data_IF_356976800777
#
_entry.id   IF_356976800777
#
_cell.length_a   1.000
_cell.length_b   1.000
_cell.length_c   1.000
_cell.angle_alpha   90.00
_cell.angle_beta   90.00
_cell.angle_gamma   90.00
#
_symmetry.space_group_name_H-M   'P 1'
#
loop_
_entity.id
_entity.type
_entity.pdbx_description
1 polymer ?
#
# COMPACT_ATOMS: atom_id res chain seq x y z
N UNK A 1 -4.90 -19.62 -14.38
CA UNK A 1 -5.16 -18.45 -13.75
C UNK A 1 -5.33 -19.03 -11.49
N UNK A 2 -6.11 -17.55 -11.22
CA UNK A 2 -6.07 -17.83 -9.83
C UNK A 2 -6.82 -19.22 -9.28
N UNK A 3 -7.71 -19.61 -10.13
CA UNK A 3 -8.74 -20.85 -9.35
C UNK A 3 -7.56 -22.05 -9.45
N UNK A 4 -6.59 -22.46 -10.41
CA UNK A 4 -5.66 -23.00 -11.05
C UNK A 4 -4.77 -22.99 -9.88
N UNK A 5 -4.27 -22.02 -9.15
CA UNK A 5 -3.34 -21.43 -8.50
C UNK A 5 -3.72 -21.67 -7.12
N UNK A 6 -4.50 -21.39 -6.51
CA UNK A 6 -4.93 -21.53 -5.68
C UNK A 6 -5.91 -22.79 -5.15
N UNK A 7 -6.01 -24.05 -6.27
CA UNK A 7 -6.13 -25.33 -6.17
C UNK A 7 -4.66 -26.26 -6.10
N UNK A 8 -3.98 -25.61 -6.45
CA UNK A 8 -2.58 -26.24 -6.81
C UNK A 8 -1.74 -25.96 -5.07
N UNK A 9 -1.91 -24.95 -4.86
CA UNK A 9 -1.44 -24.20 -3.68
C UNK A 9 -2.05 -25.26 -1.74
N UNK A 10 -3.20 -25.40 -2.58
CA UNK A 10 -4.11 -25.85 -1.79
C UNK A 10 -3.24 -27.59 -1.22
N UNK A 11 -3.44 -28.26 -2.17
CA UNK A 11 -3.04 -29.81 -3.07
C UNK A 11 -1.83 -29.82 -2.44
N UNK A 12 -0.96 -28.66 -2.19
CA UNK A 12 0.53 -29.30 -1.83
C UNK A 12 0.52 -28.89 -0.35
N UNK A 13 -0.21 -28.50 0.38
CA UNK A 13 -0.41 -28.80 1.87
C UNK A 13 -0.64 -30.69 2.36
N UNK A 14 -1.48 -30.96 1.29
CA UNK A 14 -1.65 -32.47 1.73
C UNK A 14 -0.44 -33.37 1.14
N UNK A 15 0.67 -32.89 0.40
CA UNK A 15 1.67 -33.79 0.32
C UNK A 15 2.72 -33.14 1.32
N UNK A 16 3.01 -32.62 2.41
CA UNK A 16 3.42 -31.81 3.53
C UNK A 16 4.62 -31.56 3.26
N UNK A 17 4.73 -30.92 2.00
CA UNK A 17 6.15 -30.46 1.35
C UNK A 17 6.61 -29.28 1.73
N UNK A 18 5.37 -28.50 2.80
CA UNK A 18 5.86 -27.11 3.25
C UNK A 18 5.43 -27.15 5.05
N UNK A 19 6.18 -26.82 5.61
CA UNK A 19 5.46 -26.63 7.17
C UNK A 19 4.01 -26.11 7.11
N UNK A 20 3.24 -25.80 6.29
CA UNK A 20 1.76 -25.24 6.32
C UNK A 20 1.03 -26.80 6.79
N UNK A 21 1.58 -28.21 5.54
CA UNK A 21 1.68 -28.60 5.32
C UNK A 21 1.77 -30.04 6.51
N UNK A 22 2.06 -29.65 7.23
CA UNK A 22 2.03 -29.87 8.56
C UNK A 22 1.24 -29.59 9.68
N UNK A 23 0.68 -28.73 9.49
CA UNK A 23 -0.17 -28.41 10.74
C UNK A 23 -1.84 -28.87 10.46
N UNK A 24 -2.48 -29.35 11.46
CA UNK A 24 -3.66 -29.98 11.37
C UNK A 24 -4.66 -28.61 12.31
N UNK A 25 -5.63 -28.72 11.95
CA UNK A 25 -6.70 -27.86 12.73
C UNK A 25 -7.45 -29.01 14.07
N UNK A 26 -7.22 -28.36 15.22
CA UNK A 26 -7.61 -28.89 16.50
C UNK A 26 -9.23 -29.01 16.37
N UNK A 27 -9.63 -30.32 16.37
CA UNK A 27 -11.06 -30.99 16.36
C UNK A 27 -11.42 -29.99 17.82
N UNK A 28 -12.68 -29.33 17.92
CA UNK A 28 -13.40 -28.71 18.55
C UNK A 28 -15.12 -28.76 18.10
N UNK A 29 -15.78 -28.91 19.22
CA UNK A 29 -17.48 -28.61 19.21
C UNK A 29 -17.93 -27.70 17.58
N UNK A 30 -18.49 -28.09 16.92
CA UNK A 30 -18.90 -26.93 15.99
C UNK A 30 -19.73 -26.10 16.41
N UNK A 31 -19.20 -24.52 16.60
CA UNK A 31 -19.95 -23.75 16.54
C UNK A 31 -21.33 -23.26 15.64
N UNK A 32 -22.28 -22.45 15.87
CA UNK A 32 -23.63 -22.28 14.59
C UNK A 32 -22.50 -20.72 13.87
N UNK A 33 -22.98 -21.09 12.51
CA UNK A 33 -22.03 -20.33 11.34
C UNK A 33 -22.53 -19.00 12.25
N UNK A 34 -24.04 -18.18 12.17
CA UNK A 34 -24.41 -17.26 12.89
C UNK A 34 -23.24 -16.54 14.27
N UNK A 35 -22.33 -17.44 14.64
CA UNK A 35 -21.44 -17.09 15.81
C UNK A 35 -20.07 -16.60 15.60
N UNK A 36 -20.13 -17.14 14.09
CA UNK A 36 -18.73 -16.97 13.19
C UNK A 36 -18.60 -15.89 12.68
N UNK A 37 -17.65 -14.73 13.05
CA UNK A 37 -17.35 -13.53 12.58
C UNK A 37 -17.41 -13.29 11.15
N UNK A 38 -17.97 -12.47 10.32
CA UNK A 38 -18.00 -12.40 9.02
C UNK A 38 -16.64 -12.06 8.47
N UNK A 39 -16.77 -12.69 7.24
CA UNK A 39 -15.72 -12.78 5.99
C UNK A 39 -15.56 -11.10 6.12
N UNK A 40 -16.75 -9.92 5.65
CA UNK A 40 -16.76 -8.66 5.58
C UNK A 40 -15.91 -7.87 6.96
N UNK A 41 -15.99 -8.40 8.36
CA UNK A 41 -15.55 -8.13 9.58
C UNK A 41 -14.36 -8.22 9.33
N UNK A 42 -13.39 -9.34 9.26
CA UNK A 42 -12.46 -10.29 9.23
C UNK A 42 -11.60 -9.05 7.93
N UNK A 43 -12.26 -8.89 7.05
CA UNK A 43 -11.13 -8.05 5.96
C UNK A 43 -10.87 -7.01 6.02
N UNK A 44 -11.51 -5.88 7.40
CA UNK A 44 -11.50 -4.68 7.36
C UNK A 44 -10.02 -4.57 8.21
N UNK A 45 -9.47 -6.28 9.09
CA UNK A 45 -8.23 -6.26 9.53
C UNK A 45 -7.26 -5.94 8.72
N UNK A 46 -7.19 -6.45 7.54
CA UNK A 46 -6.29 -6.39 6.61
C UNK A 46 -5.77 -5.59 5.43
N UNK A 47 -4.40 -5.53 5.69
CA UNK A 47 -3.69 -4.36 4.23
C UNK A 47 -3.14 -5.06 3.69
N UNK A 48 -2.43 -4.15 2.66
CA UNK A 48 -1.28 -4.79 1.85
C UNK A 48 -0.05 -4.49 2.63
N UNK A 49 0.83 -4.91 1.33
CA UNK A 49 2.44 -4.99 1.81
C UNK A 49 2.45 -3.17 1.09
N UNK A 50 3.62 -2.50 1.79
CA UNK A 50 3.95 -1.38 1.91
C UNK A 50 4.65 -1.30 0.67
N UNK A 51 3.93 -1.37 -1.06
CA UNK A 51 4.31 -0.99 -2.37
C UNK A 51 4.34 0.72 -2.69
N UNK A 52 5.44 0.71 -2.79
CA UNK A 52 5.83 2.48 -3.38
C UNK A 52 5.49 2.50 -4.93
N UNK A 53 4.81 3.61 -4.87
CA UNK A 53 4.72 3.61 -6.43
C UNK A 53 6.11 3.98 -7.25
N UNK A 54 5.82 3.56 -8.17
CA UNK A 54 7.67 3.11 -8.68
C UNK A 54 8.35 2.13 -8.63
N UNK A 55 8.16 1.45 -7.47
CA UNK A 55 8.32 -0.05 -7.23
C UNK A 55 7.46 -1.16 -8.12
N UNK A 56 6.31 -0.40 -7.94
CA UNK A 56 5.46 -1.41 -8.88
C UNK A 56 4.73 -0.30 -9.62
N UNK A 57 3.66 -0.57 -10.95
CA UNK A 57 3.38 0.22 -11.73
C UNK A 57 1.88 0.74 -11.16
N UNK A 58 1.86 2.24 -11.85
CA UNK A 58 0.74 2.91 -11.89
C UNK A 58 -0.74 1.90 -11.64
N UNK A 59 -0.62 1.32 -12.31
CA UNK A 59 -2.50 0.33 -12.55
C UNK A 59 -2.50 -0.77 -11.70
N UNK A 60 -1.17 -1.37 -11.41
CA UNK A 60 -1.15 -2.28 -10.20
C UNK A 60 -1.42 -1.74 -8.69
N UNK A 61 -0.42 -0.49 -8.66
CA UNK A 61 -0.69 0.34 -7.11
C UNK A 61 -2.01 0.98 -7.16
N UNK A 62 -2.37 1.42 -8.42
CA UNK A 62 -4.53 2.16 -8.67
C UNK A 62 -5.40 0.81 -8.04
N UNK A 63 -5.22 -0.32 -8.66
CA UNK A 63 -6.05 -1.88 -8.54
C UNK A 63 -6.15 -2.41 -7.46
N UNK A 64 -4.63 -2.16 -6.53
CA UNK A 64 -5.02 -2.83 -5.15
C UNK A 64 -5.64 -1.88 -4.12
N UNK A 65 -5.17 -0.23 -4.31
CA UNK A 65 -6.36 0.52 -3.57
C UNK A 65 -7.51 0.57 -3.94
N UNK A 66 -8.25 0.49 -5.33
CA UNK A 66 -9.81 0.11 -5.15
C UNK A 66 -10.14 -1.16 -4.91
N UNK A 67 -9.48 -2.00 -4.68
CA UNK A 67 -10.11 -3.62 -4.82
C UNK A 67 -10.14 -3.70 -3.10
N UNK A 68 -9.03 -3.46 -2.50
CA UNK A 68 -9.23 -3.29 -0.77
C UNK A 68 -9.88 -2.23 0.15
N UNK A 69 -10.56 -1.05 -0.77
CA UNK A 69 -11.54 0.14 -0.88
C UNK A 69 -12.96 -0.81 -1.06
N UNK A 70 -13.17 -1.62 -2.10
CA UNK A 70 -14.08 -2.47 -2.43
C UNK A 70 -14.55 -3.56 -1.13
N UNK A 71 -13.36 -4.12 -0.92
CA UNK A 71 -13.64 -5.32 0.03
C UNK A 71 -13.77 -4.30 1.62
N UNK A 72 -13.41 -3.33 2.12
CA UNK A 72 -13.53 -2.52 2.98
C UNK A 72 -11.90 -2.78 3.48
N UNK A 73 -10.70 -3.32 3.45
CA UNK A 73 -9.66 -3.29 3.72
C UNK A 73 -8.62 -2.36 3.40
N UNK A 74 -7.46 -2.05 3.89
CA UNK A 74 -6.80 -1.26 3.63
C UNK A 74 -5.46 -1.18 2.49
N UNK A 75 -5.09 -0.56 1.59
CA UNK A 75 -3.78 -0.72 0.94
C UNK A 75 -2.77 0.85 1.48
N UNK A 76 -1.73 -0.08 1.15
CA UNK A 76 -0.58 0.69 1.60
C UNK A 76 0.31 1.51 0.59
N UNK A 77 0.28 3.46 0.85
CA UNK A 77 1.05 4.00 -0.35
C UNK A 77 2.68 3.29 -0.76
N UNK A 78 2.59 2.81 0.42
CA UNK A 78 4.50 2.64 0.52
C UNK A 78 5.07 4.04 0.67
N UNK A 79 6.29 4.35 0.51
CA UNK A 79 7.16 5.31 0.56
C UNK A 79 6.94 6.54 -0.35
N UNK A 80 5.77 6.06 -1.24
CA UNK A 80 6.71 7.08 -2.99
C UNK A 80 5.24 8.12 -2.99
N UNK A 81 4.39 8.28 -2.06
CA UNK A 81 3.99 9.65 -2.03
C UNK A 81 2.60 9.02 -2.50
N UNK A 82 1.30 9.78 -3.32
CA UNK A 82 0.22 9.67 -3.65
C UNK A 82 -0.09 10.80 -4.34
N UNK A 83 -0.86 10.16 -5.52
CA UNK A 83 -1.50 11.46 -6.38
C UNK A 83 -2.41 11.79 -5.62
N UNK A 84 -2.90 13.23 -5.46
CA UNK A 84 -4.00 14.03 -5.53
C UNK A 84 -5.57 13.98 -5.93
N UNK A 85 -5.46 13.42 -7.27
CA UNK A 85 -6.49 12.92 -8.32
C UNK A 85 -6.89 11.41 -7.69
N UNK A 86 -5.98 10.88 -6.35
CA UNK A 86 -6.67 9.57 -5.99
C UNK A 86 -7.04 9.92 -5.09
N UNK A 87 -7.29 10.92 -3.79
CA UNK A 87 -7.74 11.33 -2.70
C UNK A 87 -9.34 11.09 -2.75
N UNK A 88 -10.02 11.59 -3.59
CA UNK A 88 -11.99 11.87 -3.49
C UNK A 88 -12.34 10.53 -4.07
N UNK A 89 -12.92 9.88 -3.76
CA UNK A 89 -13.99 9.11 -4.19
C UNK A 89 -14.57 9.60 -6.15
N UNK A 90 -14.63 8.33 -6.76
CA UNK A 90 -15.03 8.76 -8.11
C UNK A 90 -16.95 8.67 -7.77
N UNK A 91 -17.15 9.81 -8.91
CA UNK A 91 -18.45 10.82 -8.90
C UNK A 91 -19.45 9.91 -10.38
N UNK A 92 -18.86 9.38 -10.96
CA UNK A 92 -19.42 8.85 -11.72
C UNK A 92 -18.73 7.67 -12.33
N UNK A 93 -19.30 6.70 -13.16
CA UNK A 93 -18.60 6.23 -13.78
C UNK A 93 -17.65 6.18 -14.93
N UNK A 94 -16.41 5.78 -15.00
CA UNK A 94 -15.20 6.10 -15.85
C UNK A 94 -14.64 5.41 -16.35
N UNK A 95 -13.08 5.37 -17.31
CA UNK A 95 -11.88 4.70 -17.26
C UNK A 95 -10.83 4.89 -15.88
N UNK A 96 -10.02 4.51 -15.28
CA UNK A 96 -9.12 5.31 -14.64
C UNK A 96 -8.04 5.56 -15.66
N UNK A 97 -7.64 5.81 -16.64
CA UNK A 97 -6.95 6.54 -17.38
C UNK A 97 -7.66 7.74 -17.84
N UNK A 98 -9.22 8.13 -17.58
CA UNK A 98 -9.59 9.19 -17.92
C UNK A 98 -9.83 10.52 -16.58
N UNK A 99 -9.85 9.19 -15.35
CA UNK A 99 -9.31 10.07 -14.44
C UNK A 99 -7.91 10.76 -13.72
N UNK A 100 -6.88 9.83 -14.00
CA UNK A 100 -5.65 9.63 -13.36
C UNK A 100 -4.71 10.64 -14.95
N UNK A 101 -5.15 10.44 -16.05
CA UNK A 101 -4.90 10.47 -17.45
C UNK A 101 -4.37 9.69 -18.02
N UNK A 102 -4.35 9.52 -19.99
CA UNK A 102 -3.50 9.29 -20.54
C UNK A 102 -2.05 8.36 -20.57
N UNK A 103 -1.07 9.49 -20.44
CA UNK A 103 -0.23 10.17 -20.14
C UNK A 103 0.78 9.33 -18.84
N UNK A 104 -0.25 9.22 -17.85
CA UNK A 104 -0.23 8.08 -16.52
C UNK A 104 -0.27 7.38 -16.55
N UNK A 105 -1.00 6.44 -17.12
CA UNK A 105 -2.00 5.15 -17.51
C UNK A 105 -2.28 4.80 -18.04
N UNK A 106 -2.26 3.71 -18.79
CA UNK A 106 -2.83 3.16 -20.04
C UNK A 106 -3.73 1.64 -19.58
N UNK A 107 -5.00 1.97 -19.49
CA UNK A 107 -5.81 0.79 -18.86
C UNK A 107 -6.95 1.62 -19.32
N UNK A 108 -7.83 -0.02 -19.53
CA UNK A 108 -9.52 0.53 -19.96
C UNK A 108 -10.28 -0.58 -18.68
N UNK A 109 -9.59 -0.19 -17.90
CA UNK A 109 -9.78 -0.68 -15.73
C UNK A 109 -11.32 0.74 -15.51
N UNK A 110 -12.31 -0.06 -15.41
CA UNK A 110 -13.56 0.33 -15.28
C UNK A 110 -13.97 0.72 -13.60
N UNK A 111 -13.97 1.99 -13.57
CA UNK A 111 -14.39 2.59 -12.09
C UNK A 111 -15.96 2.99 -12.36
N UNK A 112 -16.41 2.46 -11.06
CA UNK A 112 -17.77 2.89 -10.55
C UNK A 112 -17.39 3.83 -10.09
N UNK A 113 -19.18 4.92 -10.11
CA UNK A 113 -19.02 6.01 -9.46
C UNK A 113 -19.57 5.27 -7.65
N UNK A 114 -18.43 5.45 -6.43
CA UNK A 114 -18.09 5.83 -5.29
C UNK A 114 -17.40 4.84 -4.99
N UNK A 115 -16.25 4.75 -5.99
CA UNK A 115 -14.96 3.75 -6.23
C UNK A 115 -13.90 4.88 -5.75
N UNK A 116 -13.27 4.30 -4.93
CA UNK A 116 -12.14 4.93 -4.49
C UNK A 116 -10.67 4.53 -4.59
N UNK A 117 -9.60 5.46 -5.34
CA UNK A 117 -8.18 4.99 -5.58
C UNK A 117 -7.19 5.10 -4.29
N UNK A 118 -7.95 5.61 -3.50
CA UNK A 118 -6.73 6.43 -1.99
C UNK A 118 -6.59 5.01 -1.50
N UNK A 119 -5.52 4.87 -1.14
CA UNK A 119 -4.85 4.19 -0.07
C UNK A 119 -4.77 4.64 1.04
N UNK A 120 -5.39 4.07 1.78
CA UNK A 120 -5.99 4.40 3.61
C UNK A 120 -5.05 4.16 4.50
N UNK A 121 -3.42 3.77 4.10
CA UNK A 121 -2.44 3.57 4.72
C UNK A 121 -1.50 4.28 4.73
N UNK A 122 -0.65 5.69 4.61
CA UNK A 122 0.37 6.49 4.80
C UNK A 122 1.27 6.02 4.66
N UNK A 123 2.33 5.26 3.95
CA UNK A 123 3.51 5.49 4.52
C UNK A 123 4.79 6.56 4.78
N UNK A 124 5.14 6.92 6.00
CA UNK A 124 6.14 8.21 6.02
C UNK A 124 7.94 7.48 6.45
N UNK A 125 8.71 7.77 5.65
CA UNK A 125 9.98 7.00 5.27
C UNK A 125 11.12 8.13 5.58
N UNK A 126 10.61 9.27 4.30
CA UNK A 126 11.30 10.39 4.41
C UNK A 126 10.39 11.75 3.74
N UNK A 127 10.72 12.66 4.21
CA UNK A 127 9.94 13.69 3.55
C UNK A 127 10.66 14.25 2.42
N UNK A 128 11.25 13.84 2.06
CA UNK A 128 12.29 13.68 0.50
C UNK A 128 11.21 13.27 -0.51
N UNK A 129 10.25 12.18 -0.02
CA UNK A 129 9.23 11.67 -1.06
C UNK A 129 8.02 11.86 -1.21
N UNK A 130 7.19 13.12 -1.31
CA UNK A 130 6.00 13.08 -1.64
C UNK A 130 5.29 13.27 -0.15
N UNK A 131 5.85 13.51 0.95
CA UNK A 131 5.41 13.71 2.03
C UNK A 131 5.48 15.24 2.49
N UNK A 132 3.67 15.47 2.02
CA UNK A 132 3.11 17.01 2.29
C UNK A 132 1.54 16.84 3.33
N UNK A 133 1.46 17.79 3.64
CA UNK A 133 0.34 17.93 4.43
C UNK A 133 -0.92 17.57 4.23
N UNK A 134 -0.86 17.44 2.64
CA UNK A 134 -2.45 17.23 2.11
C UNK A 134 -2.22 15.29 2.23
N UNK A 135 -1.24 15.14 1.84
CA UNK A 135 -0.82 13.81 1.76
C UNK A 135 -0.94 12.86 3.40
N UNK A 136 -0.64 13.49 4.26
CA UNK A 136 -1.01 13.15 5.44
C UNK A 136 -2.22 13.26 5.84
N UNK A 137 -2.92 13.92 5.73
CA UNK A 137 -4.05 14.25 5.97
C UNK A 137 -5.54 13.62 5.41
N UNK A 138 -4.95 12.69 3.88
CA UNK A 138 -5.71 12.29 3.19
C UNK A 138 -5.81 10.60 4.00
N UNK A 139 -5.06 10.36 4.78
CA UNK A 139 -4.50 8.91 5.77
C UNK A 139 -6.05 8.67 6.68
N UNK A 140 -6.20 7.21 6.66
CA UNK A 140 -6.72 7.09 8.07
C UNK A 140 -5.80 6.19 9.05
N UNK A 141 -4.70 6.02 8.59
CA UNK A 141 -3.13 5.46 9.13
C UNK A 141 -2.55 5.89 8.75
N UNK A 142 -1.64 6.57 9.18
CA UNK A 142 0.06 6.21 9.21
C UNK A 142 0.83 5.64 9.58
N UNK A 143 1.75 5.19 8.75
CA UNK A 143 2.85 4.19 9.34
C UNK A 143 3.84 4.93 8.87
N UNK A 144 5.27 4.91 9.83
CA UNK A 144 6.48 5.24 10.54
C UNK A 144 7.26 3.96 9.55
N UNK A 145 8.10 4.39 8.49
CA UNK A 145 9.09 2.78 8.20
C UNK A 145 10.11 3.50 8.95
N UNK A 146 10.65 2.70 9.53
CA UNK A 146 12.15 2.92 10.19
C UNK A 146 13.51 2.54 9.52
N UNK A 147 12.86 1.15 8.68
CA UNK A 147 14.25 0.49 7.65
C UNK A 147 13.40 -0.55 6.81
N UNK A 148 14.55 -0.81 6.24
CA UNK A 148 14.11 -2.18 5.15
C UNK A 148 14.65 -3.94 5.80
N UNK A 149 14.02 -4.62 6.11
CA UNK A 149 14.16 -6.06 6.41
C UNK A 149 15.44 -6.56 5.49
N UNK A 150 15.48 -6.62 3.68
CA UNK A 150 16.34 -6.87 3.66
C UNK A 150 17.92 -6.04 2.72
N UNK A 151 17.79 -5.11 3.62
CA UNK A 151 18.78 -3.95 3.75
C UNK A 151 18.56 -3.17 4.72
N UNK A 152 18.84 -3.34 5.76
CA UNK A 152 18.82 -2.25 6.74
C UNK A 152 19.68 -1.44 7.03
N UNK A 153 20.68 -1.46 6.72
CA UNK A 153 22.23 -0.51 6.54
C UNK A 153 21.79 0.69 5.15
N UNK A 154 21.48 0.23 3.85
CA UNK A 154 21.45 0.25 2.98
C UNK A 154 20.09 1.39 2.48
N UNK A 155 19.01 0.77 3.09
CA UNK A 155 17.76 1.83 2.73
C UNK A 155 17.26 1.26 1.16
N UNK A 156 16.73 1.62 0.72
CA UNK A 156 15.88 1.33 -0.62
C UNK A 156 15.93 2.14 -1.68
N UNK A 157 16.17 1.28 -3.41
CA UNK A 157 16.42 2.28 -3.85
C UNK A 157 15.13 2.23 -5.16
N UNK A 158 15.24 3.55 -5.90
CA UNK A 158 14.27 3.71 -7.05
C UNK A 158 15.33 4.23 -8.10
N UNK A 159 16.44 2.87 -9.21
CA UNK A 159 16.64 3.17 -10.31
C UNK A 159 16.51 4.41 -11.12
N UNK A 160 17.20 5.05 -11.67
CA UNK A 160 16.67 6.41 -12.72
C UNK A 160 15.80 5.67 -13.63
N UNK A 161 16.05 4.84 -14.24
CA UNK A 161 14.99 4.49 -15.47
C UNK A 161 13.67 4.14 -14.84
N UNK A 162 13.53 4.10 -13.57
CA UNK A 162 12.21 4.22 -12.93
C UNK A 162 11.48 5.26 -12.43
N UNK A 163 11.92 5.50 -12.49
CA UNK A 163 11.62 7.78 -12.13
C UNK A 163 11.49 8.87 -13.27
N UNK A 164 10.19 8.21 -13.93
CA UNK A 164 9.22 9.07 -14.99
C UNK A 164 9.11 10.23 -14.58
N UNK A 165 8.98 11.07 -15.37
CA UNK A 165 7.96 12.32 -15.28
C UNK A 165 6.97 12.58 -14.26
N UNK A 166 6.47 11.91 -14.19
CA UNK A 166 5.36 11.36 -13.27
C UNK A 166 5.22 11.00 -11.50
N UNK A 167 6.41 10.04 -11.67
CA UNK A 167 6.83 9.68 -10.28
C UNK A 167 7.82 10.94 -9.64
N UNK A 168 8.94 11.43 -10.42
CA UNK A 168 9.45 12.50 -10.21
C UNK A 168 9.10 13.42 -9.44
N UNK A 169 7.83 14.40 -10.30
CA UNK A 169 6.62 15.19 -9.87
C UNK A 169 6.35 14.62 -8.56
N UNK A 170 5.75 13.30 -8.42
CA UNK A 170 4.87 12.83 -6.95
C UNK A 170 6.28 13.49 -5.76
N UNK A 171 7.82 12.93 -6.10
CA UNK A 171 8.75 12.55 -5.40
C UNK A 171 9.43 13.90 -5.20
N UNK A 172 9.18 14.96 -5.73
CA UNK A 172 9.90 16.02 -5.50
C UNK A 172 11.19 16.10 -6.15
N UNK A 173 11.55 15.29 -7.19
CA UNK A 173 12.69 15.13 -7.58
C UNK A 173 12.93 15.38 -9.30
N UNK A 174 13.72 14.90 -10.03
CA UNK A 174 14.42 14.85 -11.48
C UNK A 174 13.90 13.46 -12.15
N UNK A 175 13.38 13.47 -13.27
CA UNK A 175 13.28 12.61 -13.90
C UNK A 175 14.86 11.99 -14.58
N UNK A 176 14.63 10.57 -14.06
CA UNK A 176 15.81 10.06 -14.70
C UNK A 176 17.24 9.77 -13.65
N UNK A 177 16.82 10.38 -13.20
CA UNK A 177 17.74 10.43 -11.20
C UNK A 177 17.32 9.30 -10.64
N UNK A 178 18.58 8.59 -9.86
CA UNK A 178 17.97 7.80 -9.20
C UNK A 178 17.47 7.94 -7.80
N UNK A 179 16.68 7.45 -7.16
CA UNK A 179 16.09 8.08 -5.56
C UNK A 179 17.06 6.27 -4.58
N UNK A 180 17.21 7.45 -3.29
CA UNK A 180 17.86 6.62 -2.26
C UNK A 180 16.95 6.62 -1.43
N UNK A 181 16.17 6.25 -0.40
CA UNK A 181 15.51 6.06 1.06
C UNK A 181 16.67 5.93 1.75
N UNK A 182 16.62 6.43 3.04
CA UNK A 182 18.09 6.27 3.53
C UNK A 182 17.10 5.50 5.00
N UNK A 183 17.98 4.37 5.07
CA UNK A 183 17.55 3.89 6.74
C UNK A 183 18.70 4.59 8.06
N UNK A 184 18.44 4.33 9.33
CA UNK A 184 16.84 4.55 9.24
C UNK A 184 16.41 5.95 8.90
N UNK A 185 15.29 6.74 9.25
CA UNK A 185 14.84 8.00 9.25
C UNK A 185 15.85 9.20 9.56
N UNK A 186 17.09 9.90 8.65
CA UNK A 186 18.13 10.55 8.88
C UNK A 186 17.51 11.36 10.14
N UNK A 187 16.73 11.58 10.72
CA UNK A 187 16.27 12.60 11.67
C UNK A 187 16.08 11.98 12.88
N UNK A 188 16.26 10.84 12.77
CA UNK A 188 15.36 9.66 14.10
C UNK A 188 16.98 8.70 14.82
N UNK A 189 17.15 8.91 15.53
CA UNK A 189 18.90 8.58 16.17
C UNK A 189 18.32 8.23 17.99
N UNK A 190 17.45 8.61 18.28
CA UNK A 190 16.59 8.92 19.77
C UNK A 190 15.50 8.35 19.78
N UNK A 191 14.60 8.16 20.71
CA UNK A 191 13.08 7.75 21.58
C UNK A 191 12.93 9.07 21.45
N UNK A 192 13.32 9.95 21.72
CA UNK A 192 12.81 11.34 21.93
C UNK A 192 12.38 11.67 20.31
N UNK A 193 13.28 11.76 19.51
CA UNK A 193 13.42 11.87 17.84
C UNK A 193 12.30 11.28 17.59
N UNK A 194 12.01 10.21 18.04
CA UNK A 194 10.77 9.28 17.40
C UNK A 194 9.50 9.65 18.14
N UNK A 195 9.65 10.20 19.38
CA UNK A 195 8.13 10.64 19.98
C UNK A 195 7.72 12.09 19.33
N UNK A 196 8.80 12.87 19.13
CA UNK A 196 8.50 13.95 18.25
C UNK A 196 7.85 13.87 16.76
N UNK A 197 8.11 12.85 16.27
CA UNK A 197 8.07 12.75 14.98
C UNK A 197 6.66 12.11 15.04
N UNK A 198 6.10 11.23 15.44
CA UNK A 198 4.87 10.53 16.15
C UNK A 198 3.90 11.66 16.79
N UNK A 199 4.28 12.76 17.80
CA UNK A 199 3.88 14.01 17.87
C UNK A 199 3.26 15.26 16.69
N UNK A 200 4.42 15.16 15.88
CA UNK A 200 4.27 15.89 14.75
C UNK A 200 3.15 15.43 13.47
N UNK A 201 3.38 14.01 13.15
CA UNK A 201 2.47 13.54 12.85
C UNK A 201 0.94 13.54 12.85
N UNK A 202 0.46 13.38 14.71
CA UNK A 202 -0.87 13.80 14.91
C UNK A 202 -1.17 14.68 15.11
N UNK A 203 -0.42 15.73 14.81
CA UNK A 203 -0.69 17.04 14.55
C UNK A 203 -1.35 17.17 13.14
N UNK A 204 -0.78 16.70 12.09
CA UNK A 204 -1.22 17.03 10.86
C UNK A 204 -2.18 15.74 10.75
N UNK A 205 -2.50 14.67 11.05
CA UNK A 205 -3.97 14.03 10.96
C UNK A 205 -3.98 13.73 12.75
N UNK A 206 -4.67 14.12 13.01
CA UNK A 206 -5.32 14.00 14.45
C UNK A 206 -5.86 12.25 14.21
#
# INVERSE_FOLDING_TARGET
TYKEYAKLINDQTKKHKTLRGLFSFKKNTAIKLSEVESAKEIVKRFATGAMSLGSISTEAHSTLAIAMNRIGGKSNTGEGGEDKKRVFPITKDSLISEHLGTDIIESDFKLKAGDSMRSRIKQVASGRFGVTAEYLSSADQIQIKMAQGAKPGEGGQLPGHKVSTYIAKLRFSVPGVGLISPPPHHDIYSIEDLAQLIHDLKNANP
#
